data_IF_017843136496
#
_entry.id   IF_017843136496
#
_cell.length_a   1.000
_cell.length_b   1.000
_cell.length_c   1.000
_cell.angle_alpha   90.00
_cell.angle_beta   90.00
_cell.angle_gamma   90.00
#
_symmetry.space_group_name_H-M   'P 1'
#
loop_
_entity.id
_entity.type
_entity.pdbx_description
1 polymer ?
#
# COMPACT_ATOMS: atom_id res chain seq x y z
N UNK A 1 -39.33 -25.36 -12.28
CA UNK A 1 -38.56 -24.14 -13.01
C UNK A 1 -37.56 -24.13 -11.91
N UNK A 2 -36.32 -24.19 -12.49
CA UNK A 2 -34.76 -24.04 -11.67
C UNK A 2 -34.39 -22.83 -11.70
N UNK A 3 -35.16 -22.64 -10.12
CA UNK A 3 -34.34 -21.39 -9.49
C UNK A 3 -32.67 -21.26 -9.59
N UNK A 4 -32.68 -20.25 -10.15
CA UNK A 4 -30.95 -19.90 -10.04
C UNK A 4 -30.41 -19.41 -8.91
N UNK A 5 -29.90 -20.28 -8.43
CA UNK A 5 -29.25 -19.89 -7.27
C UNK A 5 -27.78 -18.87 -7.66
N UNK A 6 -27.22 -17.91 -6.80
CA UNK A 6 -26.07 -18.05 -6.88
C UNK A 6 -25.22 -18.09 -6.02
N UNK A 7 -24.19 -19.01 -5.64
CA UNK A 7 -23.46 -19.53 -4.79
C UNK A 7 -22.66 -18.13 -4.62
N UNK A 8 -22.50 -18.13 -3.03
CA UNK A 8 -21.40 -16.76 -3.24
C UNK A 8 -20.12 -17.58 -2.47
N UNK A 9 -18.92 -17.46 -2.71
CA UNK A 9 -17.68 -17.66 -2.26
C UNK A 9 -16.87 -16.46 -2.11
N UNK A 10 -15.99 -17.00 -0.77
CA UNK A 10 -15.18 -16.12 -0.37
C UNK A 10 -13.57 -16.58 -0.90
N UNK A 11 -12.15 -15.87 -0.67
CA UNK A 11 -11.17 -16.60 -1.26
C UNK A 11 -10.32 -16.05 0.61
N UNK A 12 -10.00 -16.59 1.37
CA UNK A 12 -9.27 -16.30 2.28
C UNK A 12 -7.39 -16.63 1.87
N UNK A 13 -6.68 -15.85 2.41
CA UNK A 13 -5.42 -16.14 2.22
C UNK A 13 -4.82 -16.82 3.64
N UNK A 14 -3.56 -17.33 3.56
CA UNK A 14 -2.78 -18.15 4.34
C UNK A 14 -2.85 -17.71 6.20
N UNK A 15 -3.30 -16.50 6.03
CA UNK A 15 -3.64 -15.98 7.13
C UNK A 15 -5.05 -15.42 7.71
N UNK A 16 -6.00 -16.56 6.58
CA UNK A 16 -7.36 -16.24 7.06
C UNK A 16 -7.83 -14.82 6.63
N UNK A 17 -7.31 -14.22 5.95
CA UNK A 17 -7.90 -12.55 5.66
C UNK A 17 -8.44 -12.99 4.17
N UNK A 18 -9.93 -12.15 4.30
CA UNK A 18 -10.50 -12.54 3.02
C UNK A 18 -9.91 -11.62 1.77
N UNK A 19 -9.60 -12.40 0.63
CA UNK A 19 -9.14 -11.10 -0.60
C UNK A 19 -9.30 -11.42 -2.09
N UNK A 20 -10.79 -12.23 -1.47
CA UNK A 20 -11.19 -12.28 -2.56
C UNK A 20 -12.92 -12.75 -2.41
N UNK A 21 -13.99 -12.50 -3.12
CA UNK A 21 -15.50 -12.89 -2.79
C UNK A 21 -16.22 -12.50 -4.22
N UNK A 22 -17.03 -13.68 -4.60
CA UNK A 22 -17.83 -13.79 -5.82
C UNK A 22 -19.38 -14.54 -5.95
N UNK A 23 -19.84 -13.99 -6.74
CA UNK A 23 -21.14 -14.83 -6.87
C UNK A 23 -20.72 -15.57 -8.14
N UNK A 24 -21.32 -16.69 -7.64
CA UNK A 24 -20.99 -17.68 -9.19
C UNK A 24 -21.59 -17.77 -10.22
N UNK A 25 -22.86 -16.95 -10.22
CA UNK A 25 -24.15 -16.64 -11.28
C UNK A 25 -23.23 -15.80 -12.23
N UNK A 26 -22.60 -14.99 -12.23
CA UNK A 26 -21.63 -14.23 -13.52
C UNK A 26 -20.56 -15.05 -14.10
N UNK A 27 -20.02 -16.04 -13.03
CA UNK A 27 -19.05 -16.64 -13.50
C UNK A 27 -18.66 -17.87 -13.03
N UNK A 28 -19.57 -18.68 -13.51
CA UNK A 28 -20.12 -20.18 -12.88
C UNK A 28 -18.85 -21.27 -13.60
N UNK A 29 -17.72 -20.89 -14.35
CA UNK A 29 -16.41 -21.39 -14.71
C UNK A 29 -15.52 -20.99 -14.06
N UNK A 30 -15.77 -19.69 -12.93
CA UNK A 30 -14.42 -19.50 -12.03
C UNK A 30 -13.76 -20.68 -11.34
N UNK A 31 -12.61 -20.82 -11.17
CA UNK A 31 -11.76 -21.84 -10.24
C UNK A 31 -11.89 -21.26 -8.62
N UNK A 32 -12.71 -22.79 -8.35
CA UNK A 32 -13.36 -21.99 -7.06
C UNK A 32 -12.14 -22.95 -6.02
N UNK A 33 -11.02 -23.94 -6.72
CA UNK A 33 -9.89 -24.49 -5.82
C UNK A 33 -9.28 -22.82 -4.50
N UNK A 34 -9.23 -23.32 -3.25
CA UNK A 34 -9.25 -23.30 -2.51
C UNK A 34 -10.05 -21.49 -1.38
N UNK A 35 -11.40 -21.82 -2.25
CA UNK A 35 -12.83 -20.57 -1.77
C UNK A 35 -13.59 -21.26 -1.44
N UNK A 36 -14.04 -20.64 -0.60
CA UNK A 36 -15.14 -21.36 0.55
C UNK A 36 -16.72 -21.11 0.24
N UNK A 37 -17.41 -21.74 -0.10
CA UNK A 37 -19.23 -21.75 -0.48
C UNK A 37 -19.67 -20.98 1.22
N UNK A 38 -20.11 -19.70 0.96
CA UNK A 38 -20.22 -19.32 2.04
C UNK A 38 -22.30 -19.32 2.24
N UNK A 39 -22.75 -18.98 1.04
CA UNK A 39 -24.10 -18.99 0.48
C UNK A 39 -24.27 -19.85 -0.55
N UNK A 40 -25.31 -20.90 -0.24
CA UNK A 40 -25.35 -21.62 -1.35
C UNK A 40 -26.75 -21.14 -2.09
N UNK A 41 -27.56 -20.58 -1.52
CA UNK A 41 -28.39 -19.76 -2.28
C UNK A 41 -28.29 -18.34 -2.06
N UNK A 42 -27.60 -17.29 -2.79
CA UNK A 42 -26.88 -16.56 -2.07
C UNK A 42 -28.09 -15.29 -2.98
N UNK A 43 -28.52 -15.61 -3.83
CA UNK A 43 -28.72 -14.31 -4.90
C UNK A 43 -28.21 -14.26 -5.53
N UNK A 44 -28.94 -12.56 -6.56
CA UNK A 44 -27.65 -11.93 -7.52
C UNK A 44 -26.97 -11.05 -6.72
N UNK A 45 -26.75 -10.79 -5.59
CA UNK A 45 -26.21 -9.17 -4.93
C UNK A 45 -24.82 -10.27 -4.17
N UNK A 46 -23.57 -9.89 -4.41
CA UNK A 46 -22.78 -10.69 -3.25
C UNK A 46 -23.14 -10.24 -1.77
N UNK A 47 -22.95 -11.44 -0.60
CA UNK A 47 -23.47 -11.24 0.62
C UNK A 47 -22.83 -11.85 1.18
N UNK A 48 -22.13 -11.64 2.69
CA UNK A 48 -21.27 -12.93 3.08
C UNK A 48 -22.65 -13.82 4.60
N UNK A 49 -23.50 -13.12 4.25
CA UNK A 49 -24.59 -14.00 5.20
C UNK A 49 -25.95 -13.42 4.07
N UNK A 50 -26.89 -14.34 4.12
CA UNK A 50 -27.87 -14.19 3.56
C UNK A 50 -28.55 -13.10 4.15
N UNK A 51 -28.45 -12.46 5.46
CA UNK A 51 -28.91 -11.07 5.75
C UNK A 51 -27.88 -9.75 5.68
N UNK A 52 -27.32 -10.20 5.14
CA UNK A 52 -25.45 -9.22 5.53
C UNK A 52 -25.80 -8.01 4.44
N UNK A 53 -25.18 -7.01 4.04
CA UNK A 53 -24.68 -5.80 3.59
C UNK A 53 -24.39 -6.54 2.42
N UNK A 54 -24.95 -6.04 1.24
CA UNK A 54 -24.91 -6.62 -0.87
C UNK A 54 -23.38 -5.48 -0.75
N UNK A 55 -22.76 -6.23 -1.61
CA UNK A 55 -21.58 -5.96 -1.85
C UNK A 55 -20.57 -5.53 -1.41
N UNK A 56 -20.39 -6.14 0.37
CA UNK A 56 -19.63 -5.55 1.03
C UNK A 56 -17.73 -5.14 0.21
N UNK A 57 -17.49 -4.01 0.95
CA UNK A 57 -16.20 -3.43 0.15
C UNK A 57 -15.04 -4.42 1.22
N UNK A 58 -14.17 -5.22 0.76
CA UNK A 58 -13.31 -6.24 0.99
C UNK A 58 -12.17 -5.46 1.67
N UNK A 59 -11.43 -4.34 1.27
CA UNK A 59 -10.71 -3.51 1.44
C UNK A 59 -10.85 -2.23 1.43
N UNK A 60 -9.88 -1.69 2.58
CA UNK A 60 -9.77 -0.05 2.88
C UNK A 60 -9.71 0.96 1.69
N UNK A 61 -9.34 2.10 1.86
CA UNK A 61 -8.84 2.73 1.18
C UNK A 61 -7.16 2.06 0.79
N UNK A 62 -6.50 1.56 1.30
CA UNK A 62 -5.22 1.51 1.95
C UNK A 62 -5.26 0.05 1.08
N UNK A 63 -5.83 -0.55 0.71
CA UNK A 63 -5.99 -1.94 0.09
C UNK A 63 -5.83 -3.06 1.22
N UNK A 64 -6.04 -2.85 2.71
CA UNK A 64 -5.77 -4.06 3.71
C UNK A 64 -7.14 -4.60 3.73
N UNK A 65 -7.17 -5.92 4.01
CA UNK A 65 -8.40 -6.26 4.16
C UNK A 65 -9.31 -6.29 4.94
N UNK A 66 -10.30 -5.78 5.07
CA UNK A 66 -11.63 -5.42 6.27
C UNK A 66 -11.86 -6.61 6.87
N UNK A 67 -12.35 -8.30 6.27
CA UNK A 67 -12.46 -9.51 7.01
C UNK A 67 -12.05 -10.67 6.85
N UNK A 68 -12.30 -11.38 7.61
CA UNK A 68 -11.47 -12.39 8.23
C UNK A 68 -12.40 -13.77 8.17
N UNK A 69 -11.92 -14.47 7.67
CA UNK A 69 -12.58 -16.12 8.03
C UNK A 69 -12.18 -16.49 9.61
N UNK A 70 -12.97 -17.02 10.27
CA UNK A 70 -12.52 -17.41 11.68
C UNK A 70 -12.71 -18.94 11.76
N UNK A 71 -13.20 -19.52 10.62
CA UNK A 71 -13.30 -20.79 10.64
C UNK A 71 -14.63 -20.99 10.42
N UNK A 72 -16.09 -20.51 10.30
CA UNK A 72 -16.77 -20.98 10.52
C UNK A 72 -17.63 -19.87 9.54
N UNK A 73 -17.16 -18.85 9.49
CA UNK A 73 -18.05 -17.81 9.36
C UNK A 73 -16.76 -16.54 9.03
N UNK A 74 -17.37 -14.97 8.00
CA UNK A 74 -17.02 -14.23 8.17
C UNK A 74 -17.16 -13.52 8.76
N UNK A 75 -16.04 -12.62 9.46
CA UNK A 75 -16.00 -11.70 10.68
C UNK A 75 -15.59 -10.87 10.30
N UNK A 76 -15.98 -9.13 10.75
CA UNK A 76 -14.94 -7.96 10.78
C UNK A 76 -13.65 -8.25 11.37
N UNK A 77 -12.63 -7.64 11.29
CA UNK A 77 -11.25 -7.64 11.31
C UNK A 77 -11.20 -6.85 12.31
N UNK A 78 -10.52 -6.87 13.50
CA UNK A 78 -10.48 -5.84 14.66
C UNK A 78 -10.24 -4.46 14.21
N UNK A 79 -10.30 -3.62 14.76
CA UNK A 79 -8.98 -1.89 14.31
C UNK A 79 -7.55 -2.56 14.57
N UNK A 80 -7.51 -3.20 16.03
CA UNK A 80 -6.03 -3.58 16.43
C UNK A 80 -5.09 -4.72 14.77
N UNK A 81 -6.22 -5.32 14.18
CA UNK A 81 -5.47 -6.16 13.26
C UNK A 81 -5.49 -5.07 11.88
N UNK A 82 -6.13 -4.43 11.57
CA UNK A 82 -6.33 -3.69 10.11
C UNK A 82 -5.05 -2.45 10.47
N UNK A 83 -4.95 -2.00 12.05
CA UNK A 83 -3.52 -1.04 12.05
C UNK A 83 -2.13 -1.76 11.97
N UNK A 84 -2.30 -3.17 12.49
CA UNK A 84 -0.89 -3.97 12.34
C UNK A 84 -0.87 -4.11 10.71
N UNK A 85 -1.35 -4.76 10.20
CA UNK A 85 -1.14 -4.45 9.00
C UNK A 85 -1.17 -3.43 7.74
N UNK A 86 -1.38 -2.03 8.64
CA UNK A 86 -1.29 -1.11 8.26
C UNK A 86 0.69 -0.71 8.44
N UNK A 87 0.52 -0.87 9.71
CA UNK A 87 2.11 -0.52 9.77
C UNK A 87 3.35 -1.64 9.08
N UNK A 88 2.44 -2.57 8.97
CA UNK A 88 3.42 -3.77 7.56
C UNK A 88 4.10 -2.74 6.51
N UNK A 89 2.54 -2.06 5.91
CA UNK A 89 3.19 -1.36 4.44
C UNK A 89 4.49 -1.47 4.92
N UNK A 90 5.38 -1.07 3.63
CA UNK A 90 6.58 -0.24 3.50
C UNK A 90 6.09 0.96 3.07
N UNK A 91 7.10 1.82 3.30
CA UNK A 91 6.92 3.07 3.21
C UNK A 91 7.00 2.90 1.20
N UNK A 92 6.54 3.77 0.82
CA UNK A 92 6.39 3.73 -0.69
C UNK A 92 7.78 4.49 -1.28
N UNK A 93 8.74 3.84 -1.91
CA UNK A 93 9.84 4.93 -2.37
C UNK A 93 9.73 6.26 -3.08
N UNK A 94 10.46 7.27 -2.24
CA UNK A 94 9.80 8.65 -2.99
C UNK A 94 9.92 8.62 -4.44
N UNK A 95 8.84 9.62 -4.87
CA UNK A 95 8.81 9.85 -5.97
C UNK A 95 9.90 10.62 -6.58
N UNK A 96 9.85 10.63 -7.69
CA UNK A 96 10.95 10.92 -8.57
C UNK A 96 11.30 12.27 -8.45
N UNK A 97 10.00 13.57 -8.23
CA UNK A 97 9.64 14.90 -7.36
C UNK A 97 10.79 15.06 -6.26
N UNK A 98 10.05 14.47 -5.71
CA UNK A 98 10.88 13.60 -4.09
C UNK A 98 12.35 14.22 -4.36
N UNK A 99 12.75 12.85 -5.06
CA UNK A 99 14.12 12.43 -5.41
C UNK A 99 14.52 13.90 -5.68
N UNK A 100 14.42 14.63 -6.55
CA UNK A 100 14.83 15.76 -7.86
C UNK A 100 14.71 17.25 -6.52
N UNK A 101 14.29 16.90 -5.68
CA UNK A 101 14.03 17.69 -4.55
C UNK A 101 15.26 17.74 -3.77
N UNK A 102 15.32 16.28 -3.25
CA UNK A 102 16.67 16.08 -2.38
C UNK A 102 18.03 16.31 -3.22
N UNK A 103 18.29 15.81 -4.11
CA UNK A 103 19.34 15.80 -4.93
C UNK A 103 19.65 17.46 -5.37
N UNK A 104 18.49 17.91 -5.55
CA UNK A 104 18.89 19.40 -5.77
C UNK A 104 19.40 20.44 -4.31
N UNK A 105 18.96 20.10 -3.41
CA UNK A 105 18.94 20.60 -2.17
C UNK A 105 20.37 20.06 -2.14
N UNK A 106 20.94 18.23 -2.36
CA UNK A 106 22.17 18.35 -1.90
C UNK A 106 23.66 18.90 -2.70
N UNK A 107 23.04 19.31 -4.47
CA UNK A 107 23.73 20.23 -4.75
C UNK A 107 23.81 21.11 -4.53
N UNK A 108 22.83 21.75 -4.38
CA UNK A 108 23.57 23.26 -3.76
C UNK A 108 23.88 23.83 -2.65
N UNK A 109 24.18 22.59 -1.87
CA UNK A 109 24.83 22.53 -0.76
C UNK A 109 26.17 21.78 -0.46
N UNK A 110 26.80 21.66 -1.68
CA UNK A 110 27.74 21.20 -2.50
C UNK A 110 28.82 22.18 -2.89
N UNK A 111 27.64 23.15 -3.88
CA UNK A 111 27.98 24.84 -5.05
C UNK A 111 28.48 25.28 -3.53
N UNK A 112 27.61 25.59 -2.19
CA UNK A 112 27.64 26.75 -1.33
C UNK A 112 29.34 25.88 -0.81
N UNK A 113 29.35 24.94 -0.47
CA UNK A 113 30.46 24.42 0.35
C UNK A 113 31.69 24.87 -0.68
N UNK A 114 31.74 24.26 -2.03
CA UNK A 114 32.59 24.53 -3.02
C UNK A 114 32.91 26.07 -2.95
N UNK A 115 32.09 27.16 -3.35
CA UNK A 115 31.85 28.68 -3.11
C UNK A 115 32.92 28.79 -2.31
N UNK A 116 32.48 28.52 -0.93
CA UNK A 116 33.57 28.56 0.49
C UNK A 116 34.86 28.33 0.60
N UNK A 117 35.15 27.48 -0.36
CA UNK A 117 36.49 26.91 -0.16
C UNK A 117 37.28 27.71 -1.31
N UNK A 118 36.97 27.93 -2.28
CA UNK A 118 37.05 29.04 -3.29
C UNK A 118 37.86 30.56 -2.55
N UNK A 119 36.71 31.09 -1.60
CA UNK A 119 36.87 32.19 -1.42
C UNK A 119 37.78 31.81 -0.25
N UNK A 120 38.51 31.00 0.49
CA UNK A 120 39.10 30.64 1.71
C UNK A 120 40.25 30.42 0.54
N UNK A 121 40.16 29.95 -0.20
CA UNK A 121 41.66 30.05 -1.03
C UNK A 121 42.36 31.46 -1.80
N UNK A 122 41.25 31.89 -2.25
CA UNK A 122 41.19 33.64 -2.96
C UNK A 122 42.11 34.63 -1.58
N UNK A 123 41.73 34.18 -0.77
CA UNK A 123 41.82 34.88 0.53
C UNK A 123 43.76 34.68 0.68
N UNK A 124 43.50 33.06 1.38
CA UNK A 124 44.94 32.91 1.56
C UNK A 124 45.76 33.44 -0.15
N UNK A 125 45.43 33.47 -0.84
CA UNK A 125 46.31 33.46 -2.33
C UNK A 125 46.89 35.23 -1.66
N UNK A 126 45.85 35.90 -1.50
CA UNK A 126 45.92 37.71 -1.00
C UNK A 126 46.78 37.94 -0.19
N UNK A 127 46.72 36.85 0.93
CA UNK A 127 47.72 37.15 2.24
C UNK A 127 49.09 36.84 1.93
N UNK A 128 49.32 35.72 1.01
CA UNK A 128 50.76 35.21 0.09
C UNK A 128 51.12 36.21 -0.56
N UNK A 129 50.52 36.62 -1.49
CA UNK A 129 51.44 37.91 -2.50
C UNK A 129 51.24 39.37 -1.37
N UNK A 130 50.76 39.37 -0.28
CA UNK A 130 50.73 41.02 0.19
C UNK A 130 52.63 40.51 1.10
N UNK A 131 52.51 39.44 2.03
CA UNK A 131 53.64 38.81 2.24
C UNK A 131 54.73 38.91 1.19
N UNK A 132 54.89 38.57 0.16
CA UNK A 132 55.72 38.30 -1.00
C UNK A 132 56.33 39.53 -1.09
N UNK A 133 55.33 40.69 -1.84
CA UNK A 133 55.29 41.92 -2.56
C UNK A 133 55.40 43.35 -1.22
N UNK A 134 55.38 42.81 -0.13
CA UNK A 134 55.39 44.01 0.74
C UNK A 134 57.03 43.58 1.36
N UNK A 135 57.93 42.87 1.30
CA UNK A 135 59.36 42.80 1.90
C UNK A 135 59.95 44.08 1.92
#
# INVERSE_FOLDING_TARGET
>A
MDEIYNKHYIKPDSSNRIIDCWGNGPHPDRDTTNAICINEQGGYQFRFTPDGEENPFLYDADGIPLYKWDGQAVVKRTAEEIAADRAAIPEPPPSEMEQLRADNALLRAQIAAASGRQDFLEDCIAEMAEQVYNV
#
